data_IF_542401143184
#
_entry.id   IF_542401143184
#
_cell.length_a   1.000
_cell.length_b   1.000
_cell.length_c   1.000
_cell.angle_alpha   90.00
_cell.angle_beta   90.00
_cell.angle_gamma   90.00
#
_symmetry.space_group_name_H-M   'P 1'
#
loop_
_entity.id
_entity.type
_entity.pdbx_description
1 polymer ?
#
# COMPACT_ATOMS: atom_id res chain seq x y z
N UNK A 1 20.77 6.85 22.00
CA UNK A 1 21.25 6.33 20.84
C UNK A 1 20.16 5.52 20.36
N UNK A 2 20.25 4.87 18.95
CA UNK A 2 19.70 3.80 18.17
C UNK A 2 20.47 3.04 17.56
N UNK A 3 20.88 1.71 17.58
CA UNK A 3 21.40 0.96 16.67
C UNK A 3 20.72 0.77 15.50
N UNK A 4 19.68 0.30 14.90
CA UNK A 4 18.16 -0.79 14.24
C UNK A 4 17.19 0.59 14.27
N UNK A 5 16.31 0.69 12.97
CA UNK A 5 15.00 1.28 12.81
C UNK A 5 14.63 0.06 11.76
N UNK A 6 13.59 0.27 11.78
CA UNK A 6 12.52 -0.66 10.69
C UNK A 6 11.78 0.73 9.85
N UNK A 7 11.99 0.36 8.33
CA UNK A 7 11.54 1.13 7.29
C UNK A 7 10.52 -0.27 6.38
N UNK A 8 9.44 0.19 5.97
CA UNK A 8 8.60 -0.17 5.38
C UNK A 8 8.78 0.61 3.92
N UNK A 9 9.77 0.67 3.66
CA UNK A 9 10.17 1.00 2.43
C UNK A 9 11.55 0.85 1.88
N UNK A 10 12.02 1.01 0.65
CA UNK A 10 13.72 1.36 0.48
C UNK A 10 14.13 2.23 1.14
N UNK A 11 15.46 2.13 1.21
CA UNK A 11 16.39 3.21 1.77
C UNK A 11 16.22 4.56 0.98
N UNK A 12 16.32 5.66 0.94
CA UNK A 12 16.44 6.43 0.28
C UNK A 12 18.45 6.84 -0.27
N UNK A 13 19.04 7.35 -0.75
CA UNK A 13 20.30 7.53 -1.37
C UNK A 13 21.02 8.80 -0.48
N UNK A 14 20.38 9.54 0.44
CA UNK A 14 21.06 10.27 1.69
C UNK A 14 20.87 9.76 2.75
N UNK A 15 19.96 8.08 2.56
CA UNK A 15 20.47 7.66 3.72
C UNK A 15 21.39 6.62 3.95
N UNK A 16 21.49 5.63 2.92
CA UNK A 16 22.77 5.11 2.35
C UNK A 16 23.80 5.62 2.29
N UNK A 17 24.06 7.30 2.14
CA UNK A 17 25.04 7.91 1.89
C UNK A 17 25.63 8.57 3.05
N UNK A 18 24.90 8.46 3.93
CA UNK A 18 25.22 8.00 5.89
C UNK A 18 25.79 6.70 6.03
N UNK A 19 25.95 5.56 5.55
CA UNK A 19 26.27 4.21 5.85
C UNK A 19 25.28 3.46 6.43
N UNK A 20 23.86 3.80 6.55
CA UNK A 20 22.67 3.25 6.64
C UNK A 20 22.61 2.17 5.76
N UNK A 21 22.26 0.61 6.47
CA UNK A 21 22.24 -0.63 5.18
C UNK A 21 20.87 -1.05 5.98
N UNK A 22 19.99 -1.74 4.66
CA UNK A 22 19.16 -2.56 4.94
C UNK A 22 19.14 -3.95 5.03
N UNK A 23 17.91 -4.55 5.76
CA UNK A 23 18.57 -6.17 5.29
C UNK A 23 16.56 -6.59 5.33
N UNK A 24 16.63 -7.14 4.86
CA UNK A 24 14.89 -7.65 4.52
C UNK A 24 14.43 -8.39 5.03
N UNK A 25 13.49 -8.70 6.29
CA UNK A 25 13.31 -9.50 7.13
C UNK A 25 11.69 -10.31 7.39
N UNK A 26 10.94 -9.93 5.92
CA UNK A 26 9.08 -9.84 6.08
C UNK A 26 9.15 -9.02 4.76
N UNK A 27 8.12 -9.56 4.09
CA UNK A 27 7.50 -9.38 2.95
C UNK A 27 5.88 -9.32 3.72
N UNK A 28 5.18 -8.11 3.11
CA UNK A 28 4.02 -7.46 4.01
C UNK A 28 2.80 -7.71 2.79
N UNK A 29 1.79 -8.09 3.28
CA UNK A 29 0.68 -8.31 2.18
C UNK A 29 -0.24 -7.14 2.18
N UNK A 30 -0.95 -5.74 1.46
CA UNK A 30 -1.60 -5.15 2.00
C UNK A 30 -2.81 -5.61 1.47
N UNK A 31 -3.81 -5.28 2.16
CA UNK A 31 -5.60 -5.96 1.36
C UNK A 31 -6.51 -4.87 1.81
N UNK A 32 -7.22 -4.47 0.30
CA UNK A 32 -7.97 -3.30 0.72
C UNK A 32 -9.32 -4.03 1.09
N UNK A 33 -10.02 -3.45 1.55
CA UNK A 33 -10.75 -3.66 2.70
C UNK A 33 -12.27 -2.89 2.38
N UNK A 34 -13.10 -3.42 2.42
CA UNK A 34 -14.68 -2.29 1.95
C UNK A 34 -15.75 -2.69 3.07
N UNK A 35 -16.89 -1.73 3.54
CA UNK A 35 -17.69 -1.83 4.46
C UNK A 35 -18.46 -3.48 4.28
N UNK A 36 -18.70 -4.14 5.28
CA UNK A 36 -19.25 -5.23 4.91
C UNK A 36 -20.73 -5.35 4.35
N UNK A 37 -21.37 -4.18 4.08
CA UNK A 37 -22.39 -4.34 3.82
C UNK A 37 -22.68 -4.25 2.54
N UNK A 38 -21.23 -3.21 1.63
CA UNK A 38 -21.21 -3.01 0.10
C UNK A 38 -20.46 -4.46 -0.34
N UNK A 39 -21.53 -4.54 -1.37
CA UNK A 39 -21.60 -5.69 -2.31
C UNK A 39 -20.41 -6.02 -3.48
N UNK A 40 -19.45 -5.40 -3.23
CA UNK A 40 -18.36 -5.19 -4.31
C UNK A 40 -17.36 -6.02 -3.78
N UNK A 41 -17.14 -6.78 -5.12
CA UNK A 41 -16.40 -8.23 -4.79
C UNK A 41 -15.16 -8.24 -5.82
N UNK A 42 -14.18 -9.05 -5.82
CA UNK A 42 -12.87 -8.76 -6.79
C UNK A 42 -12.57 -7.61 -7.17
N UNK A 43 -12.87 -6.42 -6.71
CA UNK A 43 -11.59 -5.37 -7.42
C UNK A 43 -10.45 -5.19 -8.19
N UNK A 44 -10.14 -4.99 -9.17
CA UNK A 44 -9.18 -5.29 -10.22
C UNK A 44 -8.18 -4.12 -9.48
N UNK A 45 -6.88 -4.23 -9.60
CA UNK A 45 -6.11 -3.24 -9.25
C UNK A 45 -6.54 -1.81 -10.02
N UNK A 46 -6.91 -1.79 -11.01
CA UNK A 46 -7.07 -0.54 -11.91
C UNK A 46 -8.19 0.47 -11.25
N UNK A 47 -9.40 -0.22 -10.72
CA UNK A 47 -10.41 0.24 -9.91
C UNK A 47 -9.67 0.41 -8.46
N UNK A 48 -9.00 -0.17 -7.69
CA UNK A 48 -8.75 0.45 -6.54
C UNK A 48 -7.72 1.68 -7.02
N UNK A 49 -7.00 2.13 -8.06
CA UNK A 49 -6.09 2.80 -8.80
C UNK A 49 -7.11 4.29 -8.47
N UNK A 50 -8.38 3.85 -9.49
CA UNK A 50 -9.59 5.23 -9.51
C UNK A 50 -9.89 5.74 -8.62
N UNK A 51 -9.97 4.86 -7.25
CA UNK A 51 -10.59 5.14 -6.06
C UNK A 51 -9.44 5.73 -5.08
N UNK A 52 -8.45 5.34 -4.87
CA UNK A 52 -7.25 6.14 -4.54
C UNK A 52 -7.20 7.11 -5.06
N UNK A 53 -7.09 7.57 -6.28
CA UNK A 53 -7.04 8.61 -7.02
C UNK A 53 -8.28 9.61 -7.16
N UNK A 54 -9.37 9.23 -6.28
CA UNK A 54 -11.06 10.26 -6.17
C UNK A 54 -10.95 10.31 -7.96
N UNK A 55 -10.96 9.62 -8.69
CA UNK A 55 -11.52 9.70 -10.33
C UNK A 55 -13.18 8.76 -9.81
N UNK A 56 -12.82 7.43 -9.38
CA UNK A 56 -13.79 7.10 -8.79
C UNK A 56 -14.66 7.18 -7.14
N UNK A 57 -15.99 7.76 -7.00
CA UNK A 57 -16.39 8.51 -5.91
C UNK A 57 -17.41 7.67 -5.68
N UNK A 58 -17.87 6.65 -6.06
CA UNK A 58 -19.47 6.19 -5.82
C UNK A 58 -18.97 4.31 -6.21
N UNK A 59 -19.46 3.21 -5.38
CA UNK A 59 -19.32 1.83 -5.51
C UNK A 59 -20.25 1.30 -6.71
N UNK A 60 -21.24 2.27 -7.57
CA UNK A 60 -21.50 1.96 -8.24
C UNK A 60 -21.17 1.25 -9.46
N UNK A 61 -21.08 0.63 -10.71
CA UNK A 61 -20.57 0.26 -11.63
C UNK A 61 -19.35 -0.68 -11.08
N UNK A 62 -18.93 -0.56 -9.82
CA UNK A 62 -17.47 -1.56 -9.93
C UNK A 62 -18.13 -3.13 -9.26
N UNK A 63 -19.32 -3.64 -8.93
CA UNK A 63 -19.49 -4.86 -8.69
C UNK A 63 -20.00 -5.47 -10.09
N UNK A 64 -19.83 -6.35 -10.19
CA UNK A 64 -20.62 -7.39 -11.46
C UNK A 64 -21.85 -7.65 -11.55
#
# INVERSE_FOLDING_TARGET
>A
TADIGMASRDLKDEETSKGVSSTVIAMDGIAVIVNKDNKVDGLTSEQVKTIFTGKTTSWDGLSD
#
